data_IF_781111363838
#
_entry.id   IF_781111363838
#
_cell.length_a   1.000
_cell.length_b   1.000
_cell.length_c   1.000
_cell.angle_alpha   90.00
_cell.angle_beta   90.00
_cell.angle_gamma   90.00
#
_symmetry.space_group_name_H-M   'P 1'
#
loop_
_entity.id
_entity.type
_entity.pdbx_description
1 polymer ?
#
# COMPACT_ATOMS: atom_id res chain seq x y z
N UNK A 1 20.93 25.01 -42.73
CA UNK A 1 19.54 24.76 -42.68
C UNK A 1 19.54 23.71 -41.73
N UNK A 2 18.99 23.82 -40.58
CA UNK A 2 18.55 23.32 -39.98
C UNK A 2 18.73 23.95 -38.23
N UNK A 3 17.75 25.58 -37.90
CA UNK A 3 17.82 25.69 -36.58
C UNK A 3 16.80 24.58 -36.11
N UNK A 4 17.09 23.37 -35.36
CA UNK A 4 16.40 23.13 -33.96
C UNK A 4 16.40 23.83 -33.08
N UNK A 5 15.47 24.71 -32.80
CA UNK A 5 15.21 25.83 -31.73
C UNK A 5 15.15 25.00 -30.10
N UNK A 6 16.05 24.77 -29.37
CA UNK A 6 16.49 24.30 -27.92
C UNK A 6 14.59 25.35 -27.76
N UNK A 7 13.62 25.50 -28.26
CA UNK A 7 12.78 25.89 -26.87
C UNK A 7 12.91 25.76 -25.83
N UNK A 8 13.49 27.40 -24.76
CA UNK A 8 13.71 26.46 -23.44
C UNK A 8 12.13 26.53 -23.00
N UNK A 9 12.25 25.65 -22.44
CA UNK A 9 10.87 24.91 -21.57
C UNK A 9 9.89 26.20 -20.98
N UNK A 10 9.01 26.41 -21.11
CA UNK A 10 8.11 27.26 -21.37
C UNK A 10 7.96 27.75 -19.85
N UNK A 11 8.24 28.91 -19.52
CA UNK A 11 8.12 29.48 -17.92
C UNK A 11 6.68 29.11 -17.32
N UNK A 12 6.74 28.44 -15.96
CA UNK A 12 5.31 28.24 -15.61
C UNK A 12 5.01 29.81 -15.07
N UNK A 13 3.57 30.05 -15.30
CA UNK A 13 2.71 31.01 -15.12
C UNK A 13 1.62 31.03 -14.60
N UNK A 14 0.91 31.65 -14.08
CA UNK A 14 -0.54 31.14 -13.00
C UNK A 14 -1.23 32.67 -12.85
N UNK A 15 -2.17 33.26 -13.72
CA UNK A 15 -2.47 34.52 -14.18
C UNK A 15 -1.51 35.36 -14.18
N UNK A 16 -0.28 35.51 -14.19
CA UNK A 16 0.47 36.49 -14.31
C UNK A 16 1.99 36.41 -13.35
N UNK A 17 1.45 35.15 -12.57
CA UNK A 17 2.57 34.60 -11.27
C UNK A 17 2.90 34.00 -12.26
N UNK A 18 4.59 34.17 -12.20
CA UNK A 18 6.02 33.05 -12.61
C UNK A 18 6.07 32.51 -11.43
N UNK A 19 6.16 30.88 -11.75
CA UNK A 19 6.58 30.04 -10.44
C UNK A 19 8.14 29.61 -11.42
N UNK A 20 9.21 30.15 -10.42
CA UNK A 20 10.69 30.19 -10.43
C UNK A 20 11.25 28.53 -10.74
N UNK A 21 12.09 27.96 -11.68
CA UNK A 21 12.91 26.93 -12.56
C UNK A 21 13.20 26.35 -11.27
N UNK A 22 13.59 26.86 -10.03
CA UNK A 22 14.23 26.41 -8.74
C UNK A 22 13.68 25.47 -8.16
N UNK A 23 12.21 26.22 -7.83
CA UNK A 23 10.99 25.80 -7.57
C UNK A 23 10.60 24.32 -7.97
N UNK A 24 10.46 24.51 -9.29
CA UNK A 24 9.83 23.29 -10.65
C UNK A 24 10.73 22.09 -9.74
N UNK A 25 12.16 22.24 -10.03
CA UNK A 25 13.25 21.47 -9.94
C UNK A 25 13.20 21.10 -8.35
N UNK A 26 13.20 21.63 -7.25
CA UNK A 26 13.06 20.94 -6.18
C UNK A 26 11.81 19.86 -5.90
N UNK A 27 10.30 20.22 -6.31
CA UNK A 27 9.18 19.67 -6.55
C UNK A 27 9.13 18.58 -7.24
N UNK A 28 10.10 18.78 -8.65
CA UNK A 28 10.21 17.21 -8.95
C UNK A 28 11.01 16.39 -8.39
N UNK A 29 11.91 16.75 -7.24
CA UNK A 29 12.48 15.75 -6.44
C UNK A 29 11.78 14.66 -5.80
N UNK A 30 10.42 15.35 -5.20
CA UNK A 30 9.64 14.51 -4.77
C UNK A 30 8.67 13.46 -5.89
N UNK A 31 8.86 13.50 -6.86
CA UNK A 31 7.78 13.31 -7.93
C UNK A 31 8.91 12.56 -8.64
N UNK A 32 10.22 11.75 -7.99
CA UNK A 32 11.17 10.56 -8.71
C UNK A 32 10.27 9.19 -9.13
N UNK A 33 9.21 8.68 -8.77
CA UNK A 33 8.29 7.85 -9.02
C UNK A 33 7.87 8.09 -10.09
N UNK A 34 7.53 9.28 -11.13
CA UNK A 34 6.56 9.59 -11.92
C UNK A 34 7.51 9.26 -13.39
N UNK A 35 6.31 8.89 -14.25
CA UNK A 35 6.93 8.61 -15.60
C UNK A 35 7.48 10.39 -16.35
N UNK A 36 6.63 11.42 -15.83
CA UNK A 36 7.27 12.70 -15.91
C UNK A 36 7.75 13.34 -14.83
N UNK A 37 8.64 13.39 -13.50
CA UNK A 37 8.54 14.10 -12.67
C UNK A 37 9.04 15.49 -12.90
N UNK A 38 9.12 16.03 -14.08
CA UNK A 38 8.97 17.57 -14.09
C UNK A 38 7.42 17.98 -14.20
N UNK A 39 7.29 17.72 -15.33
CA UNK A 39 5.53 17.57 -15.37
C UNK A 39 4.83 17.42 -14.34
N UNK A 40 4.55 16.77 -13.38
CA UNK A 40 4.14 16.31 -12.45
C UNK A 40 4.58 17.32 -11.54
N UNK A 41 5.83 18.38 -11.10
CA UNK A 41 5.87 18.95 -10.32
C UNK A 41 5.34 20.25 -11.14
N UNK A 42 5.53 20.67 -12.12
CA UNK A 42 4.84 21.67 -12.74
C UNK A 42 3.49 21.88 -12.54
N UNK A 43 2.00 20.56 -12.54
CA UNK A 43 1.06 20.60 -12.64
C UNK A 43 1.12 20.91 -10.86
N UNK A 44 2.19 20.21 -9.94
CA UNK A 44 1.35 20.31 -8.74
C UNK A 44 1.57 21.86 -8.30
N UNK A 45 2.68 22.67 -8.43
CA UNK A 45 2.91 23.84 -8.10
C UNK A 45 2.04 24.59 -8.75
N UNK A 46 1.34 24.67 -10.27
CA UNK A 46 0.29 25.35 -10.57
C UNK A 46 -0.99 25.40 -10.10
N UNK A 47 -1.49 23.62 -9.50
CA UNK A 47 -2.48 23.73 -8.99
C UNK A 47 -2.23 24.29 -7.13
N UNK A 48 -1.34 24.23 -6.67
CA UNK A 48 -0.81 25.74 -5.31
C UNK A 48 -0.97 26.58 -5.32
N UNK A 49 -0.53 27.29 -6.58
CA UNK A 49 -1.02 28.39 -7.03
C UNK A 49 -2.21 28.98 -7.13
N UNK A 50 -3.13 28.31 -8.03
CA UNK A 50 -4.33 28.70 -8.24
C UNK A 50 -5.53 28.64 -6.84
N UNK A 51 -5.04 27.56 -6.03
CA UNK A 51 -5.63 27.60 -4.60
C UNK A 51 -5.06 28.83 -3.72
N UNK A 52 -3.98 29.30 -4.11
CA UNK A 52 -3.34 30.42 -3.18
C UNK A 52 -3.67 31.56 -3.59
N UNK A 53 -4.04 31.50 -4.85
CA UNK A 53 -4.86 33.17 -5.28
C UNK A 53 -5.90 33.16 -5.29
N UNK A 54 -6.76 31.82 -5.15
CA UNK A 54 -8.30 31.86 -4.61
C UNK A 54 -8.68 32.17 -3.35
N UNK A 55 -7.74 31.62 -2.25
CA UNK A 55 -7.73 31.84 -0.88
C UNK A 55 -7.34 33.34 -0.84
N UNK A 56 -6.52 34.10 -1.35
CA UNK A 56 -6.29 35.66 -1.20
C UNK A 56 -7.25 36.19 -2.01
N UNK A 57 -8.21 35.95 -3.20
CA UNK A 57 -9.21 36.36 -3.29
C UNK A 57 -10.40 36.35 -2.65
N UNK A 58 -10.75 35.62 -1.50
CA UNK A 58 -11.47 35.11 -0.31
C UNK A 58 -11.11 36.14 0.67
N UNK A 59 -9.91 36.75 1.35
CA UNK A 59 -9.58 37.02 2.03
C UNK A 59 -9.23 36.48 3.16
N UNK A 60 -8.86 34.67 3.10
CA UNK A 60 -8.37 33.71 3.86
C UNK A 60 -6.78 33.78 3.76
N UNK A 61 -6.14 34.16 2.97
CA UNK A 61 -4.57 34.23 3.11
C UNK A 61 -4.26 35.66 2.58
N UNK A 62 -3.44 36.34 3.37
CA UNK A 62 -2.73 37.46 2.97
C UNK A 62 -1.91 37.46 2.12
N UNK A 63 -1.94 38.43 0.63
CA UNK A 63 -1.40 38.33 -0.64
C UNK A 63 -0.28 37.62 -1.33
N UNK A 64 0.70 38.13 -0.11
CA UNK A 64 2.26 37.79 -0.30
C UNK A 64 2.53 35.90 0.60
N UNK A 65 1.96 35.74 1.17
CA UNK A 65 1.69 34.68 2.13
C UNK A 65 2.02 33.20 1.01
N UNK A 66 2.07 32.31 1.76
CA UNK A 66 2.59 31.07 1.23
C UNK A 66 1.45 30.29 1.34
N UNK A 67 0.86 29.60 0.51
CA UNK A 67 -0.22 28.46 1.04
C UNK A 67 -0.09 27.63 2.39
N UNK A 68 -0.61 27.28 3.17
CA UNK A 68 -0.22 26.56 4.45
C UNK A 68 -1.57 26.05 4.24
N UNK A 69 -1.26 24.56 5.12
CA UNK A 69 -2.84 23.67 5.39
C UNK A 69 -3.78 24.20 5.58
N UNK A 70 -3.98 25.29 6.84
CA UNK A 70 -4.92 26.01 7.26
C UNK A 70 -5.76 26.45 6.29
N UNK A 71 -5.18 27.42 5.42
CA UNK A 71 -5.41 28.18 4.67
C UNK A 71 -6.34 27.64 3.27
N UNK A 72 -5.93 26.25 3.24
CA UNK A 72 -6.60 25.46 2.16
C UNK A 72 -7.76 24.80 2.86
N UNK A 73 -7.37 24.24 4.20
CA UNK A 73 -8.68 23.57 5.05
C UNK A 73 -10.32 24.55 5.01
N UNK A 74 -9.49 25.88 5.50
CA UNK A 74 -10.51 27.13 5.38
C UNK A 74 -10.93 27.73 3.94
N UNK A 75 -10.12 27.15 2.93
CA UNK A 75 -10.71 27.53 1.32
C UNK A 75 -11.68 26.59 1.33
N UNK A 76 -11.36 24.93 1.43
CA UNK A 76 -12.31 23.77 1.59
C UNK A 76 -13.69 24.05 1.82
N UNK A 77 -13.53 24.07 3.45
CA UNK A 77 -14.84 24.42 4.14
C UNK A 77 -15.88 25.40 3.71
N UNK A 78 -15.39 26.53 2.50
CA UNK A 78 -15.63 27.72 2.25
C UNK A 78 -16.35 27.44 0.96
N UNK A 79 -15.58 26.77 0.09
CA UNK A 79 -15.92 26.85 -1.52
C UNK A 79 -16.36 25.40 -1.76
N UNK A 80 -16.56 24.50 -0.65
CA UNK A 80 -16.69 22.82 -0.60
C UNK A 80 -17.72 22.57 0.35
N UNK A 81 -18.62 23.24 0.76
CA UNK A 81 -19.98 23.56 1.89
C UNK A 81 -20.97 22.28 2.07
N UNK A 82 -20.94 21.87 0.44
CA UNK A 82 -22.29 20.89 0.71
C UNK A 82 -21.87 19.90 0.21
N UNK A 83 -21.11 18.83 0.48
CA UNK A 83 -20.41 17.85 -0.10
C UNK A 83 -21.51 16.76 0.49
N UNK A 84 -21.99 15.75 -0.08
CA UNK A 84 -22.92 14.79 0.20
C UNK A 84 -21.69 13.78 1.19
N UNK A 85 -22.57 13.64 2.51
CA UNK A 85 -21.78 12.64 3.66
C UNK A 85 -22.60 10.94 2.77
N UNK A 86 -21.47 10.18 2.82
CA UNK A 86 -21.95 8.40 3.11
C UNK A 86 -23.09 8.58 4.25
N UNK A 87 -24.28 7.72 3.86
CA UNK A 87 -25.12 7.35 4.68
C UNK A 87 -25.03 6.04 4.93
N UNK A 88 -25.90 5.37 5.82
CA UNK A 88 -25.46 4.00 6.20
C UNK A 88 -25.94 3.01 5.27
N UNK A 89 -26.32 3.34 3.82
CA UNK A 89 -26.91 2.89 3.28
C UNK A 89 -26.10 2.49 2.23
N UNK A 90 -25.03 3.64 2.08
CA UNK A 90 -23.86 3.87 1.43
C UNK A 90 -22.65 2.67 1.50
N UNK A 91 -22.77 3.05 3.21
CA UNK A 91 -21.93 2.31 3.91
C UNK A 91 -21.82 0.36 3.45
N UNK A 92 -23.09 0.56 3.83
CA UNK A 92 -23.66 -0.82 3.88
C UNK A 92 -23.23 -1.47 2.24
N UNK A 93 -23.54 -0.98 1.19
CA UNK A 93 -23.35 -1.36 0.05
C UNK A 93 -21.94 -1.38 -0.42
N UNK A 94 -21.31 -0.72 -0.01
CA UNK A 94 -19.66 -0.49 0.10
C UNK A 94 -19.45 -1.74 0.51
N UNK A 95 -19.74 -2.34 2.18
CA UNK A 95 -19.60 -3.61 2.85
C UNK A 95 -19.69 -4.72 1.69
N UNK A 96 -21.08 -5.03 1.50
CA UNK A 96 -21.36 -5.95 0.80
C UNK A 96 -20.48 -5.91 -0.64
N UNK A 97 -19.68 -5.32 -1.13
CA UNK A 97 -19.31 -5.17 -2.96
C UNK A 97 -17.88 -5.61 -2.37
N UNK A 98 -17.19 -5.17 -1.05
CA UNK A 98 -15.62 -6.15 -0.62
C UNK A 98 -15.68 -6.52 0.17
N UNK A 99 -16.59 -7.86 0.64
CA UNK A 99 -16.31 -8.79 1.51
C UNK A 99 -14.51 -9.05 1.90
N UNK A 100 -14.01 -9.14 1.17
CA UNK A 100 -12.14 -9.43 1.44
C UNK A 100 -11.83 -8.41 2.20
N UNK A 101 -11.88 -7.30 2.27
CA UNK A 101 -11.66 -5.84 2.50
C UNK A 101 -11.94 -6.44 4.32
N UNK A 102 -13.15 -6.49 4.44
CA UNK A 102 -13.35 -7.05 5.97
C UNK A 102 -13.59 -8.46 6.35
N UNK A 103 -12.75 -9.14 6.26
CA UNK A 103 -11.88 -10.34 6.86
C UNK A 103 -10.77 -10.08 7.72
N UNK A 104 -10.88 -10.53 8.91
CA UNK A 104 -9.59 -11.19 9.38
C UNK A 104 -8.79 -11.83 8.99
N UNK A 105 -7.70 -11.64 9.44
CA UNK A 105 -6.25 -12.51 8.56
C UNK A 105 -6.79 -13.69 9.25
N UNK A 106 -6.45 -15.16 8.67
CA UNK A 106 -6.17 -16.39 9.08
C UNK A 106 -5.13 -16.21 10.11
N UNK A 107 -5.25 -17.28 11.37
CA UNK A 107 -4.07 -17.62 11.97
C UNK A 107 -3.62 -19.10 12.41
N UNK A 108 -2.15 -19.39 11.65
CA UNK A 108 -1.72 -20.47 11.92
C UNK A 108 -0.82 -20.75 13.06
N UNK A 109 -0.77 -21.63 13.78
CA UNK A 109 0.28 -22.22 14.69
C UNK A 109 0.81 -23.82 13.66
N UNK A 110 2.22 -23.45 14.29
CA UNK A 110 3.35 -23.63 13.44
C UNK A 110 4.38 -23.89 14.22
N UNK A 111 5.18 -25.37 14.35
CA UNK A 111 6.42 -25.33 14.44
C UNK A 111 7.28 -26.17 13.10
N UNK A 112 8.65 -26.17 12.74
CA UNK A 112 9.10 -26.49 12.07
C UNK A 112 10.81 -27.14 12.66
N UNK A 113 11.72 -28.07 11.75
CA UNK A 113 12.59 -28.24 11.78
C UNK A 113 13.40 -28.01 10.46
N UNK A 114 14.45 -26.75 10.79
CA UNK A 114 15.12 -26.28 9.67
C UNK A 114 16.03 -26.92 9.30
N UNK A 115 16.84 -27.34 8.24
CA UNK A 115 18.06 -28.31 7.73
C UNK A 115 18.50 -26.98 6.86
N UNK A 116 19.58 -26.34 7.22
CA UNK A 116 19.89 -24.68 6.71
C UNK A 116 21.08 -25.06 5.70
N UNK A 117 20.58 -24.35 4.54
CA UNK A 117 21.32 -24.56 3.33
C UNK A 117 22.29 -23.88 3.68
N UNK A 118 23.66 -23.57 3.38
CA UNK A 118 24.99 -23.10 3.84
C UNK A 118 25.98 -23.28 2.52
N UNK A 119 26.75 -22.58 2.45
CA UNK A 119 27.82 -22.57 1.14
C UNK A 119 29.13 -24.23 1.46
N UNK A 120 29.02 -24.03 2.75
CA UNK A 120 29.50 -25.43 3.20
C UNK A 120 29.39 -26.95 3.10
N UNK A 121 28.24 -26.97 2.91
CA UNK A 121 26.94 -28.27 3.06
C UNK A 121 27.05 -28.63 1.66
N UNK A 122 27.01 -29.64 1.47
CA UNK A 122 26.68 -30.51 0.15
C UNK A 122 25.29 -30.83 0.00
N UNK A 123 24.22 -29.93 -0.70
CA UNK A 123 23.14 -30.25 -1.12
C UNK A 123 22.08 -31.59 -0.45
N UNK A 124 22.47 -32.54 -1.40
CA UNK A 124 22.26 -33.93 -2.07
C UNK A 124 22.35 -34.66 -0.45
N UNK A 125 23.38 -34.45 0.16
CA UNK A 125 23.42 -35.88 1.64
C UNK A 125 22.77 -34.73 2.83
N UNK A 126 22.67 -33.38 2.60
CA UNK A 126 21.72 -32.54 3.62
C UNK A 126 20.18 -32.54 2.95
N UNK A 127 19.87 -32.72 2.15
CA UNK A 127 18.24 -33.49 1.44
C UNK A 127 18.16 -35.04 2.04
N UNK A 128 18.95 -35.67 1.78
CA UNK A 128 18.66 -36.94 2.34
C UNK A 128 18.62 -37.10 3.85
N UNK A 129 19.02 -36.04 4.39
CA UNK A 129 18.86 -35.91 6.07
C UNK A 129 17.92 -35.73 6.66
N UNK A 130 17.11 -34.52 6.20
CA UNK A 130 15.92 -33.71 6.44
C UNK A 130 14.62 -35.05 5.22
N UNK A 131 15.12 -35.77 4.60
CA UNK A 131 13.96 -36.64 4.16
C UNK A 131 13.57 -37.18 4.98
N UNK A 132 14.84 -38.30 5.57
CA UNK A 132 14.97 -39.16 6.58
C UNK A 132 14.35 -38.43 7.91
N UNK A 133 15.12 -37.57 8.92
CA UNK A 133 14.01 -37.14 9.66
C UNK A 133 12.54 -36.73 9.59
N UNK A 134 12.02 -36.39 8.08
CA UNK A 134 10.71 -36.06 7.79
C UNK A 134 9.85 -37.71 8.14
N UNK A 135 10.39 -38.21 7.32
CA UNK A 135 9.68 -40.14 7.63
C UNK A 135 9.74 -40.25 8.84
N UNK A 136 10.62 -40.38 9.53
CA UNK A 136 10.43 -40.40 11.14
C UNK A 136 9.56 -39.68 11.87
N UNK A 137 9.59 -38.42 11.80
CA UNK A 137 8.18 -37.67 12.31
C UNK A 137 6.91 -37.81 11.43
N UNK A 138 6.78 -38.16 10.30
CA UNK A 138 5.20 -38.70 9.75
C UNK A 138 5.11 -39.93 10.40
N UNK A 139 5.79 -41.00 10.70
CA UNK A 139 5.63 -41.80 11.08
C UNK A 139 4.93 -42.31 12.87
N UNK A 140 5.94 -41.07 13.47
CA UNK A 140 5.63 -41.10 15.03
C UNK A 140 5.36 -39.67 15.06
N UNK A 141 4.35 -39.14 15.12
CA UNK A 141 4.67 -37.21 15.07
C UNK A 141 4.36 -36.45 16.34
N UNK A 142 4.41 -38.13 17.43
CA UNK A 142 4.63 -37.43 18.92
C UNK A 142 6.34 -37.06 19.02
N UNK A 143 7.43 -37.69 18.26
CA UNK A 143 8.77 -37.21 18.03
C UNK A 143 9.28 -35.64 17.37
N UNK A 144 8.38 -34.97 17.43
CA UNK A 144 8.36 -33.66 16.06
C UNK A 144 9.23 -33.02 17.20
N UNK A 145 9.35 -32.65 18.73
CA UNK A 145 9.70 -31.34 19.28
C UNK A 145 11.12 -32.56 19.76
N UNK A 146 11.36 -33.63 19.83
CA UNK A 146 12.89 -34.07 20.10
C UNK A 146 13.52 -34.19 18.61
N UNK A 147 13.09 -34.16 17.83
CA UNK A 147 13.85 -34.10 16.49
C UNK A 147 14.12 -32.78 15.86
N UNK A 148 13.31 -31.92 16.38
CA UNK A 148 13.67 -30.45 16.39
C UNK A 148 14.49 -29.87 17.63
N UNK A 149 14.45 -30.46 18.23
CA UNK A 149 15.82 -29.97 19.29
C UNK A 149 16.91 -30.38 18.95
N UNK A 150 17.09 -31.76 18.19
CA UNK A 150 18.61 -32.54 17.97
C UNK A 150 18.92 -31.97 16.90
N UNK A 151 17.91 -31.53 15.76
CA UNK A 151 18.30 -31.56 14.38
C UNK A 151 17.77 -30.25 13.77
N UNK A 152 17.36 -29.09 13.79
CA UNK A 152 16.96 -28.02 13.43
C UNK A 152 18.11 -27.11 13.85
N UNK A 153 18.36 -26.20 12.82
CA UNK A 153 19.36 -25.15 12.51
C UNK A 153 18.85 -23.70 13.06
N UNK A 154 17.04 -23.84 13.32
CA UNK A 154 16.90 -22.50 14.13
C UNK A 154 16.80 -22.37 15.56
N UNK A 155 16.84 -21.39 15.88
CA UNK A 155 16.71 -21.13 17.22
C UNK A 155 15.65 -21.30 18.13
N UNK A 156 14.28 -21.55 17.00
CA UNK A 156 13.57 -22.36 17.66
C UNK A 156 13.35 -23.75 18.31
N UNK A 157 14.69 -24.84 17.54
CA UNK A 157 14.83 -25.60 18.72
C UNK A 157 14.68 -25.55 19.61
N UNK A 158 15.00 -25.09 20.90
CA UNK A 158 15.27 -24.79 21.94
C UNK A 158 13.94 -25.47 22.81
N UNK A 159 12.63 -24.21 21.65
CA UNK A 159 11.50 -24.74 22.28
C UNK A 159 10.62 -25.61 21.53
N UNK A 160 11.51 -26.75 20.95
CA UNK A 160 10.91 -27.62 20.12
C UNK A 160 10.52 -27.63 18.72
N UNK A 161 11.51 -26.71 18.38
CA UNK A 161 10.65 -26.44 16.59
C UNK A 161 9.10 -24.72 16.82
N UNK A 162 8.80 -24.72 18.02
CA UNK A 162 7.92 -23.80 17.82
C UNK A 162 7.84 -22.34 17.27
N UNK A 163 7.08 -21.76 16.35
CA UNK A 163 6.99 -20.65 16.24
C UNK A 163 5.72 -19.61 16.48
N UNK A 164 5.32 -20.29 17.57
CA UNK A 164 3.86 -19.64 18.02
C UNK A 164 2.60 -19.50 17.15
N UNK A 165 2.38 -18.24 17.17
CA UNK A 165 0.88 -17.81 15.98
C UNK A 165 1.78 -16.96 14.94
N UNK A 166 1.50 -17.30 13.43
CA UNK A 166 1.80 -16.73 12.26
C UNK A 166 0.45 -16.32 11.03
N UNK A 167 1.01 -15.26 10.67
CA UNK A 167 0.05 -14.64 9.65
C UNK A 167 0.76 -14.44 8.67
N UNK A 168 -0.57 -14.50 7.12
CA UNK A 168 0.29 -13.97 6.20
C UNK A 168 1.35 -12.66 6.39
N UNK A 169 2.27 -12.76 5.64
CA UNK A 169 3.46 -11.54 5.91
C UNK A 169 4.81 -11.93 6.49
N UNK A 170 4.34 -12.95 7.87
CA UNK A 170 5.02 -13.36 8.93
C UNK A 170 6.67 -13.86 8.40
N UNK A 171 6.36 -14.47 7.34
CA UNK A 171 7.70 -15.64 6.65
C UNK A 171 7.67 -15.68 5.52
N UNK A 172 8.70 -16.05 4.99
CA UNK A 172 9.39 -16.02 3.69
C UNK A 172 7.89 -16.72 2.39
N UNK A 173 7.92 -16.10 1.15
CA UNK A 173 6.78 -16.55 0.49
C UNK A 173 6.65 -18.34 0.03
N UNK A 174 7.52 -18.82 0.13
CA UNK A 174 7.18 -20.15 0.12
C UNK A 174 7.10 -21.13 1.22
N UNK A 175 7.34 -20.58 2.44
CA UNK A 175 6.73 -21.15 3.25
C UNK A 175 5.65 -20.93 3.89
N UNK A 176 5.16 -19.70 3.66
CA UNK A 176 3.69 -18.93 3.76
C UNK A 176 2.62 -19.70 3.18
N UNK A 177 2.94 -19.79 1.60
CA UNK A 177 2.77 -20.86 1.10
C UNK A 177 2.29 -22.65 1.28
N UNK A 178 3.22 -23.04 2.08
CA UNK A 178 3.04 -24.49 2.85
C UNK A 178 2.16 -23.89 3.90
N UNK A 179 2.26 -23.12 4.51
CA UNK A 179 1.34 -23.09 5.65
C UNK A 179 -0.07 -22.65 5.51
N UNK A 180 -0.65 -21.75 4.27
CA UNK A 180 -1.95 -21.02 4.47
C UNK A 180 -2.44 -21.35 3.18
N UNK A 181 -1.89 -22.64 2.27
CA UNK A 181 -2.57 -22.99 0.59
C UNK A 181 -3.15 -24.54 1.03
N UNK A 182 -2.50 -25.09 1.77
CA UNK A 182 -2.98 -26.45 2.52
C UNK A 182 -4.10 -25.85 3.85
N UNK A 183 -5.08 -26.97 4.00
CA UNK A 183 -6.32 -27.12 5.21
C UNK A 183 -5.41 -27.81 5.96
N UNK A 184 -4.24 -29.12 5.99
CA UNK A 184 -4.12 -29.99 6.62
C UNK A 184 -3.65 -29.40 8.03
N UNK A 185 -4.50 -30.65 9.11
CA UNK A 185 -3.63 -30.04 10.48
C UNK A 185 -2.10 -31.05 10.35
N UNK A 186 -1.38 -30.91 11.64
CA UNK A 186 -0.30 -31.87 11.84
C UNK A 186 0.78 -31.94 10.65
N UNK A 187 2.03 -32.81 10.95
CA UNK A 187 3.41 -32.75 9.65
C UNK A 187 2.93 -32.74 8.58
N UNK A 188 3.53 -31.76 7.53
CA UNK A 188 3.31 -31.68 6.58
C UNK A 188 3.98 -33.20 5.36
N UNK A 189 3.29 -33.90 4.73
CA UNK A 189 4.39 -35.38 3.77
C UNK A 189 5.31 -34.81 3.36
N UNK A 190 5.73 -33.04 3.30
CA UNK A 190 6.96 -33.20 2.22
C UNK A 190 7.63 -32.15 2.86
N UNK A 191 9.12 -31.97 2.45
CA UNK A 191 9.55 -31.03 2.90
C UNK A 191 8.96 -29.28 1.60
N UNK A 192 9.13 -28.76 2.46
CA UNK A 192 8.64 -26.81 2.23
C UNK A 192 10.39 -26.49 2.23
N UNK A 193 10.77 -26.43 0.81
CA UNK A 193 12.02 -25.60 0.52
C UNK A 193 12.13 -24.21 0.13
N UNK A 194 12.68 -23.31 0.68
CA UNK A 194 13.02 -21.90 1.22
C UNK A 194 14.84 -21.46 0.50
N UNK A 195 14.87 -20.32 0.53
CA UNK A 195 16.02 -19.61 0.50
C UNK A 195 17.30 -19.97 1.76
N UNK A 196 16.51 -20.10 2.88
CA UNK A 196 16.98 -20.94 4.13
C UNK A 196 17.66 -22.59 4.18
N UNK A 197 16.91 -23.47 3.40
CA UNK A 197 16.88 -24.64 3.29
C UNK A 197 15.75 -25.39 3.38
N UNK A 198 16.03 -26.81 3.67
CA UNK A 198 14.47 -27.41 4.11
C UNK A 198 14.17 -27.52 4.96
N UNK A 199 12.69 -27.35 5.48
CA UNK A 199 12.15 -27.51 6.00
C UNK A 199 11.09 -28.35 6.72
N UNK A 200 10.76 -28.94 7.73
CA UNK A 200 9.73 -29.61 8.06
C UNK A 200 8.83 -29.11 8.33
N UNK A 201 7.53 -29.34 8.37
CA UNK A 201 6.68 -28.31 8.74
C UNK A 201 5.38 -29.35 9.56
N UNK A 202 4.68 -28.85 11.02
CA UNK A 202 3.83 -29.07 11.80
C UNK A 202 2.72 -28.05 11.97
N UNK A 203 1.76 -28.41 11.05
CA UNK A 203 0.69 -27.14 11.41
C UNK A 203 -0.28 -28.24 12.72
N UNK A 204 -0.26 -27.34 13.96
CA UNK A 204 -0.58 -27.30 15.50
C UNK A 204 -2.09 -27.00 15.37
N UNK A 205 -2.81 -25.92 14.55
CA UNK A 205 -3.76 -25.23 14.82
C UNK A 205 -4.14 -24.32 13.62
N UNK A 206 -4.83 -24.12 13.23
CA UNK A 206 -5.56 -23.40 12.54
C UNK A 206 -7.00 -22.37 12.83
N UNK A 207 -7.07 -21.04 12.89
CA UNK A 207 -8.26 -20.09 13.01
C UNK A 207 -8.19 -19.60 12.20
N UNK A 208 -9.78 -19.62 11.43
CA UNK A 208 -9.78 -18.64 10.22
C UNK A 208 -9.91 -17.91 10.36
N UNK A 209 -9.63 -16.58 10.05
CA UNK A 209 -10.40 -15.19 9.51
C UNK A 209 -11.44 -15.21 9.73
N UNK A 210 -12.38 -14.12 10.65
CA UNK A 210 -14.32 -14.05 10.60
C UNK A 210 -14.09 -12.65 9.76
N UNK A 211 -15.10 -12.54 9.63
CA UNK A 211 -15.74 -11.62 8.67
C UNK A 211 -16.24 -10.59 9.74
N UNK A 212 -15.22 -9.40 9.46
CA UNK A 212 -15.57 -8.03 11.00
C UNK A 212 -16.69 -7.81 10.61
N UNK A 213 -17.56 -7.79 11.31
CA UNK A 213 -19.06 -7.10 11.42
C UNK A 213 -19.21 -5.30 10.96
N UNK A 214 -20.50 -5.33 10.22
CA UNK A 214 -20.38 -4.02 9.65
C UNK A 214 -20.37 -3.30 10.40
N UNK A 215 -21.13 -3.40 11.99
CA UNK A 215 -21.27 -2.32 12.99
C UNK A 215 -19.99 -1.76 12.97
N UNK A 216 -18.40 -2.40 13.23
CA UNK A 216 -17.55 -2.44 13.47
C UNK A 216 -16.87 -1.93 12.50
N UNK A 217 -16.73 -2.24 11.13
CA UNK A 217 -15.88 -1.49 10.18
C UNK A 217 -16.90 -0.13 9.92
N UNK A 218 -18.06 0.52 10.23
CA UNK A 218 -19.36 1.44 9.43
C UNK A 218 -18.35 2.73 9.57
N UNK A 219 -18.17 2.76 10.43
CA UNK A 219 -17.39 4.68 11.08
C UNK A 219 -15.70 5.07 10.03
N UNK A 220 -14.75 3.27 9.65
CA UNK A 220 -13.97 3.41 8.82
C UNK A 220 -14.19 3.42 7.64
N UNK A 221 -15.57 3.10 7.03
CA UNK A 221 -16.28 2.63 5.43
C UNK A 221 -16.69 4.36 5.60
N UNK A 222 -17.38 4.76 6.06
CA UNK A 222 -17.64 6.02 6.65
C UNK A 222 -16.49 7.48 5.79
N UNK A 223 -15.62 7.06 6.63
CA UNK A 223 -14.49 7.96 6.48
C UNK A 223 -13.39 7.81 5.11
N UNK A 224 -13.92 6.36 5.12
CA UNK A 224 -13.24 6.06 3.46
C UNK A 224 -13.63 6.80 2.43
N UNK A 225 -15.18 6.77 2.59
CA UNK A 225 -16.06 6.96 1.55
C UNK A 225 -15.86 8.89 1.54
N UNK A 226 -16.37 9.27 2.72
CA UNK A 226 -15.98 10.69 2.86
C UNK A 226 -15.18 10.90 2.20
N UNK A 227 -13.79 10.66 2.44
CA UNK A 227 -12.36 11.17 1.64
C UNK A 227 -12.43 10.73 0.25
N UNK A 228 -13.06 10.10 -0.15
CA UNK A 228 -13.40 9.80 -1.81
C UNK A 228 -14.18 10.57 -2.63
N UNK A 229 -15.54 11.89 -1.58
CA UNK A 229 -15.78 12.91 -1.79
C UNK A 229 -15.64 13.64 -2.29
N UNK A 230 -14.52 13.83 -0.74
CA UNK A 230 -13.62 15.35 -1.14
C UNK A 230 -12.65 15.57 -1.78
N UNK A 231 -12.00 14.14 -2.48
CA UNK A 231 -10.80 14.07 -3.05
C UNK A 231 -11.30 14.65 -4.80
N UNK A 232 -12.28 13.62 -4.86
CA UNK A 232 -13.30 14.12 -6.37
C UNK A 232 -14.10 15.58 -6.45
N UNK A 233 -14.29 15.99 -5.56
CA UNK A 233 -14.62 17.27 -4.94
C UNK A 233 -13.37 18.44 -5.88
N UNK A 234 -12.44 18.31 -5.00
CA UNK A 234 -11.13 18.69 -4.46
C UNK A 234 -10.52 18.87 -6.51
N UNK A 235 -10.71 17.83 -6.97
CA UNK A 235 -10.02 17.96 -8.40
C UNK A 235 -10.90 18.87 -9.65
N UNK A 236 -12.50 18.08 -9.02
CA UNK A 236 -13.07 18.91 -9.88
C UNK A 236 -13.41 20.63 -9.70
N UNK A 237 -13.06 20.90 -8.65
CA UNK A 237 -12.77 22.40 -8.35
C UNK A 237 -11.80 23.29 -8.69
N UNK A 238 -10.16 22.44 -8.76
CA UNK A 238 -9.30 22.77 -9.09
C UNK A 238 -8.90 22.56 -11.03
N UNK A 239 -9.95 21.76 -10.99
CA UNK A 239 -10.14 21.90 -12.83
C UNK A 239 -11.32 23.21 -13.01
N UNK A 240 -11.56 23.36 -12.27
CA UNK A 240 -12.81 24.69 -12.35
C UNK A 240 -12.12 26.05 -12.06
N UNK A 241 -11.29 26.26 -11.62
CA UNK A 241 -9.80 27.02 -11.34
C UNK A 241 -8.91 27.40 -12.30
N UNK A 242 -8.27 26.26 -12.96
CA UNK A 242 -7.80 26.34 -13.94
C UNK A 242 -8.38 26.25 -15.53
N UNK A 243 -9.83 26.33 -15.92
CA UNK A 243 -10.01 26.81 -16.71
C UNK A 243 -11.02 28.01 -17.00
N UNK A 244 -10.32 28.79 -15.66
CA UNK A 244 -10.85 29.88 -15.45
C UNK A 244 -9.58 30.87 -15.33
N UNK A 245 -8.38 30.61 -15.53
CA UNK A 245 -6.87 30.77 -15.46
C UNK A 245 -6.25 30.91 -16.68
N UNK A 246 -5.35 32.16 -16.16
CA UNK A 246 -4.64 31.91 -17.74
C UNK A 246 -3.23 30.61 -17.49
N UNK A 247 -2.78 30.15 -17.66
CA UNK A 247 -2.53 28.80 -17.72
C UNK A 247 -0.94 28.74 -18.62
N UNK A 248 0.20 29.57 -18.54
CA UNK A 248 1.54 28.70 -19.40
C UNK A 248 2.55 27.75 -18.58
N UNK A 249 2.97 26.71 -19.70
CA UNK A 249 3.68 26.15 -19.05
C UNK A 249 3.75 24.87 -18.25
N UNK A 250 1.87 24.73 -18.33
CA UNK A 250 1.75 23.61 -18.16
C UNK A 250 -0.08 22.85 -18.40
N UNK A 251 0.11 21.98 -18.60
CA UNK A 251 -1.40 21.81 -19.39
C UNK A 251 -2.06 20.93 -18.26
N UNK A 252 -3.63 20.99 -18.48
CA UNK A 252 -4.18 20.70 -17.11
C UNK A 252 -5.51 20.21 -18.16
N UNK A 253 -5.83 18.62 -18.07
CA UNK A 253 -6.63 18.20 -19.15
C UNK A 253 -8.00 18.58 -18.39
N UNK A 254 -8.29 19.72 -19.20
CA UNK A 254 -9.74 20.87 -19.15
C UNK A 254 -10.95 20.35 -19.51
N UNK A 255 -11.66 19.77 -18.45
CA UNK A 255 -13.06 20.69 -18.53
C UNK A 255 -13.43 20.86 -19.67
N UNK A 256 -13.22 20.04 -20.62
CA UNK A 256 -14.09 19.78 -22.36
C UNK A 256 -14.67 18.71 -22.66
N UNK A 257 -14.41 17.96 -21.83
CA UNK A 257 -15.39 16.97 -21.83
C UNK A 257 -16.73 16.49 -21.69
N UNK A 258 -17.70 15.72 -22.42
CA UNK A 258 -19.18 16.02 -22.30
C UNK A 258 -19.72 15.76 -20.82
N UNK A 259 -19.55 16.24 -20.03
CA UNK A 259 -20.05 16.00 -18.75
C UNK A 259 -20.27 17.05 -17.53
N UNK A 260 -20.85 17.97 -18.49
CA UNK A 260 -21.83 19.38 -18.05
C UNK A 260 -22.67 19.71 -18.56
N UNK A 261 -23.91 18.93 -18.56
CA UNK A 261 -25.18 18.58 -19.02
C UNK A 261 -25.82 17.62 -17.87
#
# INVERSE_FOLDING_TARGET
MNDLLHQAPATLRINGVAIDDDAIAAEAAHHGDARDPLDAARRALAVRELLRQRAVSLALLDGDAALDDAAVDALLERELTHLPEPDRADCERYYAQHPARFRRNDIVYASHVLFAVTDRVPLAPLRQRAEAALADVVAAPDTFEAVARASSNCPSAQLGGSLGQLLRGDTVPEFEAALFDSDGIGVLPKLVNTRFGFHIVRIERRVPGDTVPFDEAAAQIAAHLSARVRERAMRQYVAILAGKAHLEGVAFDGANGPLVQ
#
